data_IF_026901938017
#
_entry.id   IF_026901938017
#
_cell.length_a   1.000
_cell.length_b   1.000
_cell.length_c   1.000
_cell.angle_alpha   90.00
_cell.angle_beta   90.00
_cell.angle_gamma   90.00
#
_symmetry.space_group_name_H-M   'P 1'
#
loop_
_entity.id
_entity.type
_entity.pdbx_description
1 polymer ?
#
# COMPACT_ATOMS: atom_id res chain seq x y z
N UNK A 1 -25.98 -21.70 -69.38
CA UNK A 1 -25.45 -20.70 -69.30
C UNK A 1 -24.76 -19.80 -68.49
N UNK A 2 -25.83 -19.10 -67.38
CA UNK A 2 -25.44 -18.55 -66.35
C UNK A 2 -24.13 -19.52 -65.56
N UNK A 3 -24.20 -20.43 -65.33
CA UNK A 3 -23.38 -20.77 -64.31
C UNK A 3 -21.61 -21.56 -64.59
N UNK A 4 -21.50 -21.16 -66.35
CA UNK A 4 -20.01 -21.17 -66.71
C UNK A 4 -19.29 -19.66 -66.56
N UNK A 5 -20.54 -18.63 -66.51
CA UNK A 5 -19.72 -17.49 -66.61
C UNK A 5 -19.47 -17.25 -65.67
N UNK A 6 -20.21 -17.30 -64.47
CA UNK A 6 -19.25 -16.86 -62.73
C UNK A 6 -18.56 -17.77 -62.83
N UNK A 7 -17.80 -19.07 -62.43
CA UNK A 7 -17.01 -20.10 -62.56
C UNK A 7 -15.94 -19.43 -63.45
N UNK A 8 -16.03 -18.74 -64.72
CA UNK A 8 -14.67 -18.24 -65.63
C UNK A 8 -14.35 -16.86 -64.05
N UNK A 9 -15.03 -16.03 -64.53
CA UNK A 9 -14.47 -14.88 -63.68
C UNK A 9 -14.20 -15.07 -61.90
N UNK A 10 -14.52 -15.89 -61.16
CA UNK A 10 -13.97 -16.09 -60.26
C UNK A 10 -12.65 -17.21 -60.47
N UNK A 11 -12.48 -17.78 -61.45
CA UNK A 11 -11.39 -18.19 -61.42
C UNK A 11 -10.10 -16.94 -62.19
N UNK A 12 -10.30 -16.45 -63.10
CA UNK A 12 -9.68 -15.12 -63.69
C UNK A 12 -9.05 -14.06 -61.69
N UNK A 13 -10.09 -14.33 -61.06
CA UNK A 13 -10.06 -13.33 -60.01
C UNK A 13 -8.84 -13.79 -58.79
N UNK A 14 -8.94 -14.88 -59.20
CA UNK A 14 -8.14 -15.52 -58.07
C UNK A 14 -6.44 -15.86 -58.65
N UNK A 15 -6.49 -15.99 -59.95
CA UNK A 15 -5.13 -16.13 -60.61
C UNK A 15 -4.71 -14.86 -60.88
N UNK A 16 -5.49 -13.74 -61.21
CA UNK A 16 -4.84 -12.09 -60.44
C UNK A 16 -4.31 -11.93 -59.14
N UNK A 17 -5.11 -12.13 -58.48
CA UNK A 17 -4.35 -12.04 -56.87
C UNK A 17 -3.36 -12.81 -56.55
N UNK A 18 -3.07 -13.72 -56.61
CA UNK A 18 -1.87 -14.58 -56.27
C UNK A 18 -0.76 -14.04 -57.02
N UNK A 19 -0.81 -14.32 -58.95
CA UNK A 19 0.23 -13.00 -59.49
C UNK A 19 0.81 -11.60 -59.30
N UNK A 20 -0.18 -11.24 -58.58
CA UNK A 20 0.16 -9.44 -57.57
C UNK A 20 0.65 -10.05 -56.60
N UNK A 21 -0.13 -10.72 -55.19
CA UNK A 21 0.29 -10.48 -53.99
C UNK A 21 1.48 -11.17 -53.26
N UNK A 22 1.72 -12.29 -54.44
CA UNK A 22 2.81 -13.45 -53.80
C UNK A 22 3.91 -13.23 -55.07
N UNK A 23 3.87 -13.38 -56.35
CA UNK A 23 4.43 -13.38 -57.11
C UNK A 23 5.72 -12.22 -57.89
N UNK A 24 4.62 -11.03 -57.60
CA UNK A 24 5.48 -9.48 -58.00
C UNK A 24 6.36 -9.41 -56.78
N UNK A 25 5.70 -9.41 -55.34
CA UNK A 25 7.01 -8.95 -54.45
C UNK A 25 8.32 -9.63 -54.39
N UNK A 26 8.59 -10.91 -54.63
CA UNK A 26 9.31 -12.00 -54.80
C UNK A 26 9.84 -11.72 -56.02
N UNK A 27 9.77 -11.58 -56.85
CA UNK A 27 10.63 -11.53 -57.88
C UNK A 27 11.18 -9.95 -58.77
N UNK A 28 10.23 -8.89 -57.83
CA UNK A 28 10.72 -7.73 -58.02
C UNK A 28 11.00 -6.48 -57.14
N UNK A 29 10.99 -6.91 -55.39
CA UNK A 29 11.59 -6.00 -54.42
C UNK A 29 10.66 -5.11 -54.14
N UNK A 30 10.21 -4.44 -52.86
CA UNK A 30 9.63 -3.40 -52.80
C UNK A 30 10.81 -2.52 -53.01
N UNK A 31 10.71 -0.89 -53.70
CA UNK A 31 11.27 -0.08 -53.57
C UNK A 31 10.88 0.49 -52.45
N UNK A 32 12.06 1.28 -51.39
CA UNK A 32 11.14 1.76 -49.89
C UNK A 32 10.62 2.86 -50.56
N UNK A 33 9.30 3.03 -50.28
CA UNK A 33 8.51 4.30 -50.33
C UNK A 33 9.16 5.81 -49.33
N UNK A 34 8.90 6.31 -49.54
CA UNK A 34 9.59 7.53 -48.08
C UNK A 34 8.66 7.48 -47.75
N UNK A 35 9.64 7.12 -45.64
CA UNK A 35 8.02 7.64 -44.67
C UNK A 35 7.93 9.08 -44.62
N UNK A 36 6.50 9.48 -44.58
CA UNK A 36 5.97 10.39 -44.04
C UNK A 36 5.55 10.10 -42.32
N UNK A 37 6.93 10.72 -42.28
CA UNK A 37 6.85 11.28 -40.30
C UNK A 37 5.57 11.75 -39.81
N UNK A 38 4.98 10.56 -39.53
CA UNK A 38 3.90 11.40 -38.36
C UNK A 38 4.37 12.09 -37.26
N UNK A 39 3.63 12.82 -36.50
CA UNK A 39 4.18 13.60 -35.09
C UNK A 39 3.91 12.71 -34.02
N UNK A 40 4.95 12.75 -33.10
CA UNK A 40 5.19 11.40 -32.30
C UNK A 40 3.42 11.84 -31.31
N UNK A 41 2.98 11.01 -30.62
CA UNK A 41 2.07 10.71 -30.11
C UNK A 41 2.53 11.36 -28.78
N UNK A 42 1.92 12.43 -27.98
CA UNK A 42 2.71 12.73 -27.27
C UNK A 42 2.21 11.62 -25.90
N UNK A 43 3.69 10.81 -25.62
CA UNK A 43 3.18 10.09 -24.58
C UNK A 43 2.81 10.52 -23.60
N UNK A 44 1.66 10.44 -22.61
CA UNK A 44 0.94 10.62 -21.59
C UNK A 44 1.80 10.15 -20.61
N UNK A 45 3.04 10.44 -20.05
CA UNK A 45 4.03 10.00 -19.21
C UNK A 45 3.02 9.90 -18.46
N UNK A 46 2.12 8.29 -17.87
CA UNK A 46 1.82 7.91 -16.14
C UNK A 46 2.92 8.92 -15.53
N UNK A 47 2.16 9.53 -14.35
CA UNK A 47 3.06 10.26 -13.18
C UNK A 47 3.95 8.53 -12.61
N UNK A 48 4.70 8.88 -12.46
CA UNK A 48 5.88 7.96 -11.42
C UNK A 48 5.22 7.58 -10.14
N UNK A 49 5.04 6.26 -10.10
CA UNK A 49 4.90 5.93 -8.37
C UNK A 49 4.98 6.93 -7.51
N UNK A 50 4.19 7.29 -6.71
CA UNK A 50 5.14 8.13 -5.23
C UNK A 50 5.79 6.75 -4.60
N UNK A 51 6.50 7.47 -4.54
CA UNK A 51 7.99 6.54 -3.97
C UNK A 51 7.88 7.03 -2.56
N UNK A 52 7.86 6.24 -1.46
CA UNK A 52 7.72 6.11 0.18
C UNK A 52 9.10 6.58 0.84
N UNK A 53 8.62 7.62 1.40
CA UNK A 53 9.88 8.20 2.05
C UNK A 53 9.39 7.91 3.65
N UNK A 54 10.46 7.32 4.25
CA UNK A 54 10.56 7.08 5.56
C UNK A 54 10.46 8.05 6.55
N UNK A 55 9.79 8.48 7.69
CA UNK A 55 9.44 9.27 8.57
C UNK A 55 10.49 9.44 9.80
N UNK A 56 11.23 8.13 9.69
CA UNK A 56 12.20 7.66 11.03
C UNK A 56 13.32 9.02 10.51
N UNK A 57 14.19 9.46 11.65
CA UNK A 57 15.14 10.14 11.20
C UNK A 57 16.26 9.24 11.77
N UNK A 58 16.21 7.95 12.32
CA UNK A 58 17.10 6.85 12.78
C UNK A 58 16.81 5.74 12.07
N UNK A 59 17.65 5.60 11.10
CA UNK A 59 17.65 4.05 9.99
C UNK A 59 17.26 3.09 11.02
N UNK A 60 16.42 2.12 10.58
CA UNK A 60 15.76 0.97 11.56
C UNK A 60 17.07 0.06 10.87
N UNK A 61 16.99 -1.04 11.70
CA UNK A 61 17.87 -2.18 11.97
C UNK A 61 17.80 -2.93 10.71
N UNK A 62 16.75 -3.27 9.36
CA UNK A 62 16.48 -3.66 7.97
C UNK A 62 15.38 -2.55 7.59
N UNK A 63 14.96 -2.89 6.44
CA UNK A 63 13.68 -2.84 5.47
C UNK A 63 13.72 -3.76 4.62
N UNK A 64 12.21 -3.83 4.22
CA UNK A 64 11.57 -5.03 3.22
C UNK A 64 10.98 -4.15 2.49
N UNK A 65 10.45 -4.75 1.16
CA UNK A 65 9.30 -4.29 0.34
C UNK A 65 7.53 -5.30 0.54
N UNK A 66 7.10 -5.10 0.86
CA UNK A 66 5.53 -5.80 0.63
C UNK A 66 4.98 -5.66 -0.55
N UNK A 67 4.77 -5.91 -1.66
CA UNK A 67 4.47 -5.63 -2.77
C UNK A 67 2.23 -6.59 -2.57
N UNK A 68 1.14 -5.60 -2.86
CA UNK A 68 -0.13 -5.89 -2.61
C UNK A 68 -0.44 -6.37 -3.26
N UNK A 69 -1.36 -7.27 -3.65
CA UNK A 69 -2.12 -7.77 -5.31
C UNK A 69 -3.64 -6.72 -4.71
N UNK A 70 -3.77 -6.39 -3.50
CA UNK A 70 -5.18 -5.65 -2.97
C UNK A 70 -5.29 -4.96 -1.62
N UNK A 71 -5.99 -4.39 -1.25
CA UNK A 71 -5.58 -3.35 -0.26
C UNK A 71 -6.88 -4.18 0.92
N UNK A 72 -6.95 -5.67 0.69
CA UNK A 72 -8.03 -5.72 2.19
C UNK A 72 -6.94 -6.54 3.07
N UNK A 73 -7.53 -6.55 4.20
CA UNK A 73 -7.26 -7.16 5.51
C UNK A 73 -6.42 -8.47 5.24
N UNK A 74 -6.99 -9.67 4.66
CA UNK A 74 -6.43 -11.17 4.78
C UNK A 74 -4.98 -10.90 3.54
N UNK A 75 -5.03 -9.78 2.58
CA UNK A 75 -3.96 -10.04 1.91
C UNK A 75 -2.76 -8.88 2.64
N UNK A 76 -3.12 -8.16 3.21
CA UNK A 76 -2.50 -7.07 3.58
C UNK A 76 -1.57 -7.67 5.40
N UNK A 77 -2.50 -8.78 6.18
CA UNK A 77 -2.35 -9.85 7.15
C UNK A 77 -1.07 -10.52 6.73
N UNK A 78 -1.47 -11.59 5.92
CA UNK A 78 -0.71 -12.27 4.78
C UNK A 78 0.69 -11.84 4.60
N UNK A 79 0.91 -10.89 3.66
CA UNK A 79 2.11 -10.15 3.89
C UNK A 79 2.84 -9.95 4.53
N UNK A 80 2.36 -9.24 5.57
CA UNK A 80 3.18 -8.83 6.78
C UNK A 80 3.68 -9.82 7.69
N UNK A 81 2.84 -11.27 7.84
CA UNK A 81 3.14 -12.17 8.17
C UNK A 81 4.23 -12.96 7.70
N UNK A 82 4.48 -12.77 6.56
CA UNK A 82 4.93 -13.41 5.92
C UNK A 82 6.54 -12.84 5.92
N UNK A 83 6.58 -11.57 6.26
CA UNK A 83 7.90 -11.01 6.09
C UNK A 83 8.30 -10.87 7.56
N UNK A 84 7.42 -11.27 8.69
CA UNK A 84 7.65 -11.46 10.37
C UNK A 84 8.58 -12.74 10.11
N UNK A 85 8.70 -13.44 9.31
CA UNK A 85 9.29 -14.75 9.05
C UNK A 85 10.75 -14.78 9.40
N UNK A 86 11.22 -13.16 8.71
CA UNK A 86 12.88 -12.92 8.93
C UNK A 86 12.75 -11.99 10.15
N UNK A 87 12.93 -12.98 11.12
CA UNK A 87 13.32 -12.27 12.32
C UNK A 87 14.93 -11.42 12.40
N UNK A 88 14.31 -10.39 13.57
CA UNK A 88 15.49 -9.63 14.01
C UNK A 88 15.42 -9.80 15.61
N UNK A 89 16.41 -9.23 15.82
CA UNK A 89 16.97 -10.01 17.17
C UNK A 89 15.93 -8.53 18.54
N UNK A 90 15.59 -8.90 19.59
CA UNK A 90 14.92 -8.45 20.43
C UNK A 90 15.15 -6.68 20.47
N UNK A 91 14.23 -5.63 20.29
CA UNK A 91 14.27 -4.65 20.65
C UNK A 91 14.54 -3.90 19.32
N UNK A 92 14.77 -4.42 18.04
CA UNK A 92 15.03 -4.01 16.90
C UNK A 92 13.39 -3.54 16.04
N UNK A 93 13.50 -2.88 14.91
CA UNK A 93 12.45 -2.37 14.21
C UNK A 93 12.74 -2.83 12.57
N UNK A 94 12.42 -3.33 12.10
CA UNK A 94 12.21 -3.46 10.41
C UNK A 94 11.19 -2.19 9.54
N UNK A 95 11.59 -1.28 8.88
CA UNK A 95 10.72 -0.64 8.12
C UNK A 95 10.23 -1.56 6.72
N UNK A 96 8.64 -1.50 6.54
CA UNK A 96 8.08 -2.10 5.87
C UNK A 96 7.44 -0.88 4.60
N UNK A 97 8.00 -1.02 3.48
CA UNK A 97 7.39 -0.43 2.10
C UNK A 97 6.35 -1.14 1.88
N UNK A 98 5.10 -0.60 1.50
CA UNK A 98 3.81 -1.70 1.36
C UNK A 98 3.02 -0.53 0.19
N UNK A 99 3.38 -1.31 -1.25
CA UNK A 99 3.42 -1.11 -2.19
C UNK A 99 2.25 -1.45 -3.08
N UNK A 100 1.73 -1.52 -3.97
CA UNK A 100 0.71 -1.97 -4.97
C UNK A 100 1.62 -1.64 -6.34
N UNK A 101 0.57 -2.36 -7.38
CA UNK A 101 0.81 -1.85 -8.90
C UNK A 101 1.31 -0.26 -9.20
N UNK A 102 0.52 0.77 -8.59
CA UNK A 102 0.50 1.98 -8.38
C UNK A 102 1.61 3.05 -7.70
N UNK A 103 2.45 1.64 -6.86
CA UNK A 103 3.02 2.55 -6.08
C UNK A 103 3.14 2.31 -4.51
N UNK A 104 3.26 3.06 -3.74
CA UNK A 104 3.30 3.22 -2.22
C UNK A 104 1.70 3.42 -2.02
N UNK A 105 1.52 2.24 -1.19
CA UNK A 105 -0.57 2.15 -0.99
C UNK A 105 -0.23 3.54 0.14
N UNK A 106 -1.09 4.33 -0.38
CA UNK A 106 -1.62 5.55 0.63
C UNK A 106 -2.49 5.33 1.93
N UNK A 107 -1.65 5.57 3.05
CA UNK A 107 -2.49 5.70 4.41
C UNK A 107 -3.69 5.53 4.64
N UNK A 108 -4.24 6.47 4.04
CA UNK A 108 -6.17 6.60 4.02
C UNK A 108 -6.66 4.93 3.71
N UNK A 109 -6.01 4.59 2.70
CA UNK A 109 -6.53 3.29 1.99
C UNK A 109 -6.16 1.93 2.45
N UNK A 110 -4.84 2.45 3.41
CA UNK A 110 -4.16 1.23 3.87
C UNK A 110 -5.09 0.83 5.09
N UNK A 111 -5.11 1.96 5.40
CA UNK A 111 -5.93 2.03 7.38
C UNK A 111 -7.39 1.62 6.99
N UNK A 112 -7.70 2.17 6.25
CA UNK A 112 -9.42 1.09 5.85
C UNK A 112 -9.34 -0.02 5.28
N UNK A 113 -8.22 -0.72 4.94
CA UNK A 113 -8.19 -1.96 4.72
C UNK A 113 -7.98 -2.76 5.78
N UNK A 114 -7.59 -2.67 7.13
CA UNK A 114 -6.97 -3.27 8.60
C UNK A 114 -7.88 -2.65 9.31
N UNK A 115 -8.32 -1.24 9.33
CA UNK A 115 -9.36 -1.27 10.13
C UNK A 115 -10.86 -0.46 8.88
N UNK A 116 -12.28 -1.47 8.72
CA UNK A 116 -12.97 -0.93 8.04
C UNK A 116 -13.77 0.16 8.65
N UNK A 117 -13.65 0.27 9.86
CA UNK A 117 -14.94 0.96 10.65
C UNK A 117 -13.97 2.73 10.32
N UNK A 118 -12.77 2.86 9.85
CA UNK A 118 -12.04 3.92 9.85
C UNK A 118 -12.69 4.72 8.28
N UNK A 119 -13.54 3.80 7.65
CA UNK A 119 -14.57 4.74 6.27
C UNK A 119 -15.54 5.53 6.93
N UNK A 120 -16.00 5.59 8.06
CA UNK A 120 -17.07 6.84 8.65
C UNK A 120 -15.75 8.06 9.29
N UNK A 121 -14.65 7.79 9.12
CA UNK A 121 -13.37 9.23 9.00
C UNK A 121 -13.05 9.89 7.93
N UNK A 122 -12.79 11.37 8.40
CA UNK A 122 -12.14 11.91 7.13
C UNK A 122 -10.35 11.68 7.25
N UNK A 123 -9.80 10.19 7.06
CA UNK A 123 -8.88 10.10 7.26
C UNK A 123 -8.35 10.90 6.38
N UNK A 124 -8.17 10.97 4.94
CA UNK A 124 -7.89 11.50 3.72
C UNK A 124 -7.40 13.17 4.07
N UNK A 125 -8.17 14.05 4.84
CA UNK A 125 -8.30 15.78 5.59
C UNK A 125 -7.12 15.37 6.12
N UNK A 126 -7.13 14.38 7.34
CA UNK A 126 -6.55 14.65 8.37
C UNK A 126 -4.76 14.39 7.85
N UNK A 127 -4.38 13.13 7.01
CA UNK A 127 -2.95 12.92 7.36
C UNK A 127 -2.61 12.87 5.53
N UNK A 128 -1.26 13.30 5.50
CA UNK A 128 -0.45 12.76 4.27
C UNK A 128 -0.52 11.14 3.47
N UNK A 129 -0.11 11.45 2.43
CA UNK A 129 -0.72 9.94 1.39
C UNK A 129 0.30 8.93 2.26
N UNK A 130 1.38 9.24 2.22
CA UNK A 130 2.84 8.30 2.72
C UNK A 130 2.49 8.16 4.19
N UNK A 131 3.11 6.68 4.95
CA UNK A 131 3.53 6.90 5.80
C UNK A 131 4.69 5.34 5.83
N UNK A 132 5.27 5.42 7.59
CA UNK A 132 5.49 4.27 7.98
C UNK A 132 5.03 3.57 8.28
N UNK A 133 5.24 2.28 7.85
CA UNK A 133 4.92 1.14 8.17
C UNK A 133 6.03 -0.07 9.06
N UNK A 134 6.36 -0.29 10.33
CA UNK A 134 7.56 -0.78 11.15
C UNK A 134 6.96 -2.34 11.54
N UNK A 135 7.38 -3.25 11.87
CA UNK A 135 7.58 -4.26 12.71
C UNK A 135 8.66 -4.48 13.69
N UNK A 136 8.04 -4.24 15.01
CA UNK A 136 9.04 -4.50 16.16
C UNK A 136 9.50 -5.72 16.50
N UNK A 137 10.20 -6.42 17.49
CA UNK A 137 10.75 -7.61 17.81
C UNK A 137 11.03 -7.93 18.94
N UNK A 138 10.35 -8.43 19.90
CA UNK A 138 10.52 -8.81 21.22
C UNK A 138 10.22 -10.20 21.25
N UNK A 139 10.91 -10.17 22.81
CA UNK A 139 10.51 -11.65 22.96
C UNK A 139 9.02 -12.38 23.00
N UNK A 140 7.97 -11.64 22.97
CA UNK A 140 6.43 -12.07 23.32
C UNK A 140 6.34 -11.77 21.64
N UNK A 141 6.41 -11.63 20.70
CA UNK A 141 5.83 -11.76 19.50
C UNK A 141 6.72 -10.44 18.17
N UNK A 142 5.64 -10.00 17.55
CA UNK A 142 6.12 -9.01 16.11
C UNK A 142 5.09 -7.88 15.77
N UNK A 143 5.16 -7.31 16.54
CA UNK A 143 4.48 -5.98 16.84
C UNK A 143 4.31 -5.07 15.81
N UNK A 144 3.07 -5.09 14.72
CA UNK A 144 2.82 -3.64 13.92
C UNK A 144 2.87 -2.45 14.23
N UNK A 145 3.18 -1.39 13.95
CA UNK A 145 3.01 -0.08 14.24
C UNK A 145 3.32 0.69 13.55
N UNK A 146 2.27 1.87 12.87
CA UNK A 146 2.34 2.77 12.19
C UNK A 146 2.22 4.39 12.05
N UNK A 147 3.08 4.88 11.26
CA UNK A 147 3.61 6.02 11.67
C UNK A 147 2.66 7.20 10.52
N UNK A 148 1.49 8.05 10.48
CA UNK A 148 1.06 9.03 9.90
C UNK A 148 1.75 10.48 10.23
N UNK A 149 2.01 11.15 8.76
CA UNK A 149 2.11 12.40 9.63
C UNK A 149 0.97 13.34 9.40
N UNK A 150 0.55 14.15 10.21
CA UNK A 150 -0.53 15.34 10.45
C UNK A 150 -0.19 15.77 9.36
N UNK A 151 -1.42 16.65 7.58
CA UNK A 151 -1.37 17.95 7.11
C UNK A 151 -1.61 18.82 8.01
N UNK A 152 -0.80 19.88 7.56
CA UNK A 152 -0.35 21.16 8.47
C UNK A 152 -2.04 21.94 8.42
N UNK A 153 -1.80 22.73 9.98
CA UNK A 153 -3.60 23.19 10.13
C UNK A 153 -4.18 21.85 10.92
N UNK A 154 -4.05 20.92 10.89
CA UNK A 154 -4.98 19.59 11.44
C UNK A 154 -4.62 19.91 12.85
N UNK A 155 -5.82 19.64 13.46
CA UNK A 155 -6.04 19.27 15.30
C UNK A 155 -6.03 18.31 15.54
N UNK A 156 -4.79 18.05 16.15
CA UNK A 156 -4.61 16.74 17.02
C UNK A 156 -6.16 16.01 17.56
N UNK A 157 -6.80 17.39 18.36
CA UNK A 157 -8.01 17.12 19.42
C UNK A 157 -9.23 16.64 18.17
N UNK A 158 -9.33 16.98 16.72
CA UNK A 158 -10.08 16.65 16.03
C UNK A 158 -9.96 15.04 15.25
N UNK A 159 -8.36 14.61 15.25
CA UNK A 159 -8.29 13.50 14.84
C UNK A 159 -8.45 12.42 15.69
N UNK A 160 -8.05 13.02 17.46
CA UNK A 160 -8.24 12.15 18.53
C UNK A 160 -9.57 11.97 18.78
N UNK A 161 -10.11 12.70 18.88
CA UNK A 161 -11.77 12.69 18.82
C UNK A 161 -12.87 11.79 17.40
N UNK A 162 -12.01 11.99 16.37
CA UNK A 162 -13.03 11.03 15.50
C UNK A 162 -12.27 9.54 15.55
N UNK A 163 -11.55 9.35 15.99
CA UNK A 163 -11.14 8.05 16.38
C UNK A 163 -11.74 7.68 17.55
N UNK A 164 -11.49 8.12 18.76
CA UNK A 164 -12.65 8.33 19.97
C UNK A 164 -14.25 7.59 19.57
N UNK A 165 -14.65 8.51 18.79
CA UNK A 165 -15.77 8.05 18.18
C UNK A 165 -16.24 6.57 17.75
N UNK A 166 -15.40 5.79 17.07
CA UNK A 166 -15.18 4.99 16.12
C UNK A 166 -14.44 3.76 17.19
N UNK A 167 -14.07 3.79 18.49
CA UNK A 167 -13.29 2.84 19.43
C UNK A 167 -14.47 1.96 19.94
N UNK A 168 -16.05 1.96 19.98
CA UNK A 168 -16.67 1.05 20.36
C UNK A 168 -16.82 -0.24 19.41
N UNK A 169 -16.16 -0.29 17.96
CA UNK A 169 -16.79 -0.81 16.90
C UNK A 169 -15.14 -0.95 15.87
N UNK A 170 -14.50 -0.32 16.70
CA UNK A 170 -12.53 -1.33 16.10
C UNK A 170 -12.82 -2.68 16.35
N UNK A 171 -12.33 -3.17 14.82
CA UNK A 171 -11.57 -4.46 14.90
C UNK A 171 -10.11 -4.67 15.05
N UNK A 172 -10.28 -4.28 16.51
CA UNK A 172 -8.71 -4.31 16.67
C UNK A 172 -7.59 -5.34 16.19
N UNK A 173 -8.12 -6.44 16.23
CA UNK A 173 -7.74 -7.98 15.84
C UNK A 173 -6.79 -8.03 14.70
N UNK A 174 -7.69 -6.91 13.56
CA UNK A 174 -6.79 -7.04 12.27
C UNK A 174 -5.71 -6.05 12.20
N UNK A 175 -5.39 -5.73 13.46
CA UNK A 175 -4.04 -4.85 13.55
C UNK A 175 -2.56 -5.77 13.87
N UNK A 176 -3.20 -6.91 14.11
CA UNK A 176 -1.82 -8.07 14.74
C UNK A 176 -1.74 -9.10 13.62
N UNK A 177 -0.84 -9.74 13.83
CA UNK A 177 -0.39 -10.10 12.80
C UNK A 177 -0.51 -11.92 13.45
N UNK A 178 -0.74 -11.84 15.05
CA UNK A 178 -1.36 -13.40 15.53
C UNK A 178 -2.62 -12.87 16.30
N UNK A 179 -3.41 -13.93 17.14
CA UNK A 179 -4.09 -13.57 17.40
C UNK A 179 -4.19 -12.62 19.14
N UNK A 180 -4.44 -11.43 19.14
CA UNK A 180 -3.93 -10.56 20.53
C UNK A 180 -5.41 -11.07 21.55
N UNK A 181 -5.54 -12.16 21.51
CA UNK A 181 -7.14 -12.23 22.36
C UNK A 181 -8.59 -11.37 22.56
N UNK A 182 -8.76 -11.27 23.45
CA UNK A 182 -9.70 -10.43 23.75
C UNK A 182 -9.28 -9.08 24.78
N UNK A 183 -9.87 -7.76 24.15
CA UNK A 183 -9.41 -6.43 24.40
C UNK A 183 -10.48 -6.01 25.74
N UNK A 184 -9.60 -5.06 26.38
CA UNK A 184 -10.30 -4.44 27.72
C UNK A 184 -10.95 -3.37 26.94
N UNK A 185 -11.72 -2.11 27.81
CA UNK A 185 -12.27 -1.24 27.77
C UNK A 185 -10.86 0.05 27.10
N UNK A 186 -11.21 1.19 26.09
CA UNK A 186 -10.35 1.92 26.19
C UNK A 186 -10.32 2.53 27.35
N UNK A 187 -8.74 3.20 27.52
CA UNK A 187 -8.45 3.86 28.63
C UNK A 187 -7.90 4.92 28.18
N UNK A 188 -7.61 6.21 29.18
CA UNK A 188 -6.60 7.15 28.32
C UNK A 188 -5.05 6.85 28.98
N UNK A 189 -4.27 7.38 28.55
CA UNK A 189 -2.66 6.49 28.53
C UNK A 189 -2.03 7.59 28.51
N UNK A 190 -0.51 7.49 28.65
CA UNK A 190 0.19 8.10 27.72
C UNK A 190 1.89 7.87 27.46
N UNK A 191 2.30 8.20 26.86
CA UNK A 191 4.13 8.17 26.63
C UNK A 191 4.88 9.22 26.61
N UNK A 192 5.54 9.01 27.36
CA UNK A 192 6.58 10.46 27.44
C UNK A 192 5.59 11.90 28.15
N UNK A 193 5.78 12.88 27.60
CA UNK A 193 4.66 13.91 27.63
C UNK A 193 3.25 13.70 26.91
N UNK A 194 3.35 12.76 25.93
CA UNK A 194 2.07 12.59 24.56
C UNK A 194 0.56 11.76 25.41
N UNK A 195 -0.29 12.47 24.97
CA UNK A 195 -1.34 11.40 25.27
C UNK A 195 -1.80 10.54 24.47
N UNK A 196 -2.27 8.91 25.06
CA UNK A 196 -2.44 8.36 24.10
C UNK A 196 -3.85 8.00 24.50
N UNK A 197 -4.16 6.72 23.67
CA UNK A 197 -5.73 6.12 23.83
C UNK A 197 -5.26 4.51 24.08
N UNK A 198 -5.82 3.93 24.24
CA UNK A 198 -5.17 2.22 24.61
C UNK A 198 -6.37 1.48 24.93
N UNK A 199 -5.92 0.06 24.71
CA UNK A 199 -6.85 -1.17 25.19
C UNK A 199 -5.88 -2.35 24.96
N UNK A 200 -5.67 -2.97 26.58
CA UNK A 200 -4.98 -4.35 26.46
C UNK A 200 -5.45 -5.64 26.08
N UNK A 201 -4.74 -6.53 25.36
CA UNK A 201 -5.18 -7.64 24.77
C UNK A 201 -5.02 -8.49 25.60
N UNK A 202 -5.84 -10.02 26.03
CA UNK A 202 -4.93 -10.56 26.99
C UNK A 202 -3.80 -11.52 26.42
N UNK A 203 -3.60 -11.41 25.26
CA UNK A 203 -1.77 -11.98 25.32
C UNK A 203 -0.94 -11.24 25.12
N UNK A 204 -0.10 -11.83 26.23
CA UNK A 204 1.15 -11.00 26.24
C UNK A 204 1.44 -10.65 25.40
N UNK A 205 1.93 -8.91 26.07
CA UNK A 205 2.40 -8.46 25.20
C UNK A 205 2.21 -7.38 24.34
N UNK A 206 0.32 -7.88 23.96
CA UNK A 206 -0.45 -7.47 23.38
C UNK A 206 -0.87 -6.01 23.54
N UNK A 207 -1.19 -4.94 22.94
CA UNK A 207 -1.68 -3.43 23.44
C UNK A 207 -1.90 -2.88 22.39
N UNK A 208 -3.27 -2.08 21.69
CA UNK A 208 -3.46 -1.22 20.91
C UNK A 208 -3.36 -0.29 21.35
N UNK A 209 -2.68 0.44 20.76
CA UNK A 209 -2.58 2.01 21.97
C UNK A 209 -2.07 3.14 20.22
N UNK A 210 -3.02 4.32 20.34
CA UNK A 210 -2.63 5.32 19.12
C UNK A 210 -2.53 6.52 20.37
N UNK A 211 -2.54 7.55 19.57
CA UNK A 211 -1.78 8.76 19.93
C UNK A 211 -1.35 9.69 19.07
N UNK A 212 -0.81 11.24 18.79
CA UNK A 212 -0.43 11.66 18.22
C UNK A 212 1.03 12.66 19.26
N UNK A 213 1.95 12.24 18.79
CA UNK A 213 2.87 12.47 18.83
C UNK A 213 3.81 13.38 18.09
N UNK A 214 3.94 14.39 18.43
CA UNK A 214 4.67 15.59 17.59
C UNK A 214 3.42 15.63 16.73
N UNK A 215 3.85 15.86 15.50
CA UNK A 215 3.15 15.55 14.27
C UNK A 215 2.81 14.59 13.27
N UNK A 216 2.78 13.50 14.39
CA UNK A 216 2.39 12.15 13.36
C UNK A 216 1.49 11.48 14.42
N UNK A 217 0.56 11.02 14.00
CA UNK A 217 -0.13 9.89 14.63
C UNK A 217 0.12 8.46 14.68
N UNK A 218 -0.01 7.78 15.52
CA UNK A 218 1.31 6.74 15.97
C UNK A 218 -0.02 5.14 15.93
N UNK A 219 -0.20 4.57 15.68
CA UNK A 219 -0.61 3.19 15.94
C UNK A 219 0.13 2.21 16.23
N UNK A 220 0.26 1.63 17.47
CA UNK A 220 1.17 0.65 17.91
C UNK A 220 0.29 -0.62 18.33
N UNK A 221 0.77 -1.75 18.52
CA UNK A 221 0.08 -3.30 18.86
C UNK A 221 1.14 -3.34 20.11
N UNK A 222 1.91 -2.81 20.67
CA UNK A 222 2.42 -3.10 21.84
C UNK A 222 3.01 -1.90 22.59
N UNK A 223 2.98 -1.61 23.85
CA UNK A 223 3.17 -0.31 24.20
C UNK A 223 4.67 -0.11 24.33
N UNK A 224 5.39 -1.19 24.93
CA UNK A 224 6.86 -0.91 24.71
C UNK A 224 7.24 -0.61 23.13
N UNK A 225 7.09 -1.39 22.04
CA UNK A 225 7.15 -0.76 20.83
C UNK A 225 6.26 0.89 20.42
N UNK A 226 5.45 1.06 21.03
CA UNK A 226 5.13 2.56 21.31
C UNK A 226 6.02 3.77 21.89
N UNK A 227 6.76 3.17 23.15
CA UNK A 227 7.93 4.08 23.68
C UNK A 227 9.42 3.65 22.47
N UNK A 228 9.41 3.06 21.97
CA UNK A 228 10.52 2.54 21.56
C UNK A 228 10.79 3.49 20.04
N UNK A 229 9.44 3.82 19.45
CA UNK A 229 9.72 4.09 18.27
C UNK A 229 10.14 5.61 18.31
N UNK A 230 9.64 6.39 19.24
CA UNK A 230 9.46 7.86 19.13
C UNK A 230 11.02 8.36 19.30
N UNK A 231 11.78 7.81 19.89
CA UNK A 231 13.71 8.02 19.55
C UNK A 231 13.78 8.30 17.86
N UNK A 232 13.31 7.32 17.12
CA UNK A 232 13.39 7.02 16.18
C UNK A 232 12.92 8.29 15.13
N UNK A 233 12.06 8.89 15.50
CA UNK A 233 10.86 9.84 15.08
C UNK A 233 11.71 10.95 15.66
N UNK A 234 12.86 10.71 16.53
CA UNK A 234 13.60 12.37 17.08
C UNK A 234 12.60 12.64 17.74
N UNK A 235 11.74 12.10 18.81
CA UNK A 235 11.32 12.47 20.11
C UNK A 235 11.41 11.99 20.93
#
# INVERSE_FOLDING_TARGET
>A
TAILIIGAIAFIGVVGSLAYFVIFPALFGQKKGAVTEQPPANEVSTPAPAAHQSYLVTPPAAEAQVNLSDKNYPTIAIALQNEAFNQLADGQFKEIKISDASGQVPFPDYLIGVIPAATALSVSNWFENDFTALLYYDSKGVWPIYVAKLKAGVSSESVLGGFGEIEPVLELGNMYLLPPGTFSGFKDGKVGSYQTRYSVGTQSGASFNYGIVGDYFVVSTNYDALKSVLPLLGL
#
